data_IF_931520357647
#
_entry.id   IF_931520357647
#
_cell.length_a   1.000
_cell.length_b   1.000
_cell.length_c   1.000
_cell.angle_alpha   90.00
_cell.angle_beta   90.00
_cell.angle_gamma   90.00
#
_symmetry.space_group_name_H-M   'P 1'
#
loop_
_entity.id
_entity.type
_entity.pdbx_description
1 polymer ?
#
# COMPACT_ATOMS: atom_id res chain seq x y z
N UNK A 1 -1.97 -1.49 18.27
CA UNK A 1 -2.58 -0.47 17.10
C UNK A 1 -1.80 0.13 17.21
N UNK A 2 -1.56 0.94 15.99
CA UNK A 2 -0.99 2.33 15.91
C UNK A 2 -2.07 3.64 16.59
N UNK A 3 -1.48 4.66 16.54
CA UNK A 3 -2.06 5.82 17.42
C UNK A 3 -2.65 6.37 16.25
N UNK A 4 -3.53 7.63 16.09
CA UNK A 4 -3.89 8.65 15.20
C UNK A 4 -2.34 9.30 14.81
N UNK A 5 -1.56 9.50 15.81
CA UNK A 5 -0.65 10.20 15.62
C UNK A 5 0.59 9.59 14.76
N UNK A 6 0.42 8.18 15.33
CA UNK A 6 1.59 7.36 14.36
C UNK A 6 1.19 6.92 12.87
N UNK A 7 0.01 6.99 12.62
CA UNK A 7 -0.44 6.43 11.16
C UNK A 7 -0.50 8.23 10.57
N UNK A 8 -0.34 9.34 10.50
CA UNK A 8 0.24 10.32 9.86
C UNK A 8 1.89 10.35 9.74
N UNK A 9 2.17 9.95 10.81
CA UNK A 9 3.88 10.20 10.73
C UNK A 9 4.45 9.46 9.72
N UNK A 10 3.87 7.81 9.80
CA UNK A 10 3.95 6.70 8.63
C UNK A 10 3.96 7.33 7.24
N UNK A 11 2.90 7.94 7.05
CA UNK A 11 2.02 8.21 5.77
C UNK A 11 3.13 9.74 4.86
N UNK A 12 3.39 10.48 6.08
CA UNK A 12 4.77 11.40 5.71
C UNK A 12 5.53 10.83 4.97
N UNK A 13 6.40 9.94 5.95
CA UNK A 13 7.43 9.27 5.83
C UNK A 13 7.33 8.65 4.35
N UNK A 14 6.46 7.63 4.59
CA UNK A 14 6.28 6.85 3.01
C UNK A 14 6.38 7.54 1.55
N UNK A 15 5.61 8.64 1.88
CA UNK A 15 5.38 9.57 0.82
C UNK A 15 7.05 10.30 -0.04
N UNK A 16 7.93 10.44 1.01
CA UNK A 16 9.23 10.85 0.66
C UNK A 16 9.77 9.55 -0.14
N UNK A 17 9.26 8.80 -0.01
CA UNK A 17 10.01 7.13 0.25
C UNK A 17 9.77 6.82 -1.30
N UNK A 18 8.06 6.40 -1.27
CA UNK A 18 7.77 5.67 -2.13
C UNK A 18 6.59 5.89 -3.56
N UNK A 19 6.35 7.90 -3.27
CA UNK A 19 5.68 8.27 -3.99
C UNK A 19 6.64 8.36 -5.56
N UNK A 20 5.62 8.43 -6.79
CA UNK A 20 6.21 8.16 -7.90
C UNK A 20 7.30 6.88 -8.61
N UNK A 21 7.25 5.91 -7.50
CA UNK A 21 7.46 4.98 -7.45
C UNK A 21 6.38 3.97 -8.43
N UNK A 22 7.53 3.16 -9.47
CA UNK A 22 6.77 2.46 -9.90
C UNK A 22 6.96 0.39 -9.55
N UNK A 23 5.49 -0.10 -9.24
CA UNK A 23 5.32 -1.33 -8.76
C UNK A 23 5.87 -2.67 -9.84
N UNK A 24 7.15 -2.87 -9.11
CA UNK A 24 7.73 -4.05 -10.38
C UNK A 24 6.99 -5.34 -10.06
N UNK A 25 7.34 -5.73 -8.70
CA UNK A 25 6.86 -7.30 -8.33
C UNK A 25 5.84 -7.23 -6.87
N UNK A 26 4.59 -8.05 -6.41
CA UNK A 26 4.03 -8.42 -5.49
C UNK A 26 4.00 -9.47 -4.93
N UNK A 27 4.78 -9.60 -3.72
CA UNK A 27 4.85 -10.94 -3.29
C UNK A 27 3.50 -10.92 -1.67
N UNK A 28 2.47 -11.87 -1.83
CA UNK A 28 1.54 -12.31 -0.78
C UNK A 28 2.20 -13.63 -0.04
N UNK A 29 2.28 -13.24 1.08
CA UNK A 29 2.91 -14.59 1.77
C UNK A 29 1.98 -15.19 2.37
N UNK A 30 0.54 -13.99 2.88
CA UNK A 30 -0.13 -14.92 3.51
C UNK A 30 -1.42 -13.69 2.88
N UNK A 31 -2.50 -14.72 2.05
CA UNK A 31 -3.62 -14.29 1.52
C UNK A 31 -4.99 -13.94 2.58
N UNK A 32 -4.93 -14.17 4.08
CA UNK A 32 -5.72 -13.52 5.11
C UNK A 32 -5.81 -12.47 5.19
N UNK A 33 -4.70 -11.59 4.75
CA UNK A 33 -4.40 -10.07 4.89
C UNK A 33 -5.34 -9.16 3.86
N UNK A 34 -5.28 -10.03 2.52
CA UNK A 34 -6.78 -9.30 1.68
C UNK A 34 -8.39 -9.46 2.27
N UNK A 35 -8.68 -8.42 1.94
CA UNK A 35 -9.77 -8.77 2.76
C UNK A 35 -11.50 -8.40 1.78
N UNK A 36 -12.07 -8.93 1.19
CA UNK A 36 -13.07 -8.11 0.60
C UNK A 36 -13.05 -8.41 -1.13
N UNK A 37 -11.58 -8.66 -1.95
CA UNK A 37 -10.86 -9.12 -2.74
C UNK A 37 -9.78 -10.22 -3.17
N UNK A 38 -10.43 -11.23 -4.11
CA UNK A 38 -9.48 -12.03 -4.44
C UNK A 38 -7.90 -11.84 -4.78
N UNK A 39 -7.17 -12.43 -3.90
CA UNK A 39 -5.99 -11.35 -3.56
C UNK A 39 -4.97 -11.62 -5.08
N UNK A 40 -5.51 -13.15 -6.30
CA UNK A 40 -4.56 -12.63 -7.57
C UNK A 40 -5.15 -11.41 -8.47
N UNK A 41 -6.44 -10.93 -8.35
CA UNK A 41 -6.89 -10.15 -8.78
C UNK A 41 -6.25 -8.20 -8.78
N UNK A 42 -6.00 -8.36 -6.80
CA UNK A 42 -5.63 -7.23 -6.49
C UNK A 42 -3.55 -7.34 -6.84
N UNK A 43 -3.07 -8.85 -7.30
CA UNK A 43 -2.00 -8.30 -7.32
C UNK A 43 -1.76 -8.30 -8.83
N UNK A 44 -2.63 -8.63 -9.81
CA UNK A 44 -2.79 -8.41 -10.82
C UNK A 44 -2.33 -6.70 -11.28
N UNK A 45 -3.70 -6.25 -10.66
CA UNK A 45 -4.18 -4.47 -10.56
C UNK A 45 -2.64 -3.85 -10.29
N UNK A 46 -2.52 -4.42 -9.23
CA UNK A 46 -1.15 -2.94 -8.32
C UNK A 46 0.27 -3.54 -9.31
N UNK A 47 0.50 -4.69 -9.95
CA UNK A 47 2.00 -5.11 -10.74
C UNK A 47 1.70 -3.71 -11.45
N UNK A 48 2.82 -3.36 -12.49
CA UNK A 48 3.38 -2.19 -12.79
C UNK A 48 2.89 -0.52 -12.53
N UNK A 49 1.83 -0.44 -11.62
CA UNK A 49 1.51 0.66 -11.06
C UNK A 49 2.11 1.42 -10.57
N UNK A 50 1.73 2.61 -10.83
CA UNK A 50 2.58 3.45 -10.07
C UNK A 50 1.81 4.26 -8.82
N UNK A 51 2.57 4.39 -7.85
CA UNK A 51 2.13 5.42 -6.45
C UNK A 51 1.86 6.64 -6.75
N UNK A 52 0.79 7.13 -6.88
CA UNK A 52 0.67 8.81 -7.27
C UNK A 52 0.36 9.83 -5.95
N UNK A 53 -0.37 8.65 -4.82
CA UNK A 53 -0.73 9.26 -3.45
C UNK A 53 -0.66 8.38 -2.45
N UNK A 54 -0.81 9.27 -1.36
CA UNK A 54 -0.76 8.78 0.32
C UNK A 54 -1.75 9.37 0.83
N UNK A 55 -2.81 9.16 1.10
CA UNK A 55 -3.70 9.39 1.96
C UNK A 55 -3.68 8.85 3.58
N UNK A 56 -4.57 9.55 4.31
CA UNK A 56 -4.80 9.29 5.74
C UNK A 56 -6.14 9.41 5.66
N UNK A 57 -7.09 8.27 6.33
CA UNK A 57 -8.52 8.60 6.58
C UNK A 57 -8.65 7.74 7.34
N UNK A 58 -8.29 8.43 9.26
CA UNK A 58 -8.94 7.81 10.42
C UNK A 58 -10.03 8.60 11.00
#
# INVERSE_FOLDING_TARGET
MPELPEVETIKSDLEKVILKKKIIKVELLDKKLIKGIKPELLIKEIEKTTVDQIIRRG
#
